data_IF_491219750542
#
_entry.id   IF_491219750542
#
_cell.length_a   1.000
_cell.length_b   1.000
_cell.length_c   1.000
_cell.angle_alpha   90.00
_cell.angle_beta   90.00
_cell.angle_gamma   90.00
#
_symmetry.space_group_name_H-M   'P 1'
#
loop_
_entity.id
_entity.type
_entity.pdbx_description
1 polymer ?
#
# COMPACT_ATOMS: atom_id res chain seq x y z
N UNK A 1 4.67 17.38 11.00
CA UNK A 1 4.11 16.63 10.50
C UNK A 1 4.56 15.24 10.68
N UNK A 2 3.26 14.12 10.70
CA UNK A 2 3.10 12.82 10.92
C UNK A 2 4.20 12.04 11.21
N UNK A 3 4.13 10.92 12.17
CA UNK A 3 5.04 9.72 12.19
C UNK A 3 4.02 8.56 11.05
N UNK A 4 5.08 7.74 9.90
CA UNK A 4 5.09 7.19 9.36
C UNK A 4 4.11 6.25 9.98
N UNK A 5 3.05 5.73 9.76
CA UNK A 5 2.12 5.03 9.78
C UNK A 5 2.57 3.17 9.49
N UNK A 6 2.45 2.24 10.55
CA UNK A 6 2.80 0.72 10.21
C UNK A 6 2.24 0.24 9.43
N UNK A 7 0.69 0.28 9.35
CA UNK A 7 0.51 -0.12 7.96
C UNK A 7 0.88 -0.15 6.69
N UNK A 8 1.14 1.23 6.59
CA UNK A 8 1.64 1.64 5.04
C UNK A 8 3.02 1.27 4.79
N UNK A 9 3.72 1.21 6.12
CA UNK A 9 5.03 0.29 6.06
C UNK A 9 5.22 -0.88 6.08
N UNK A 10 4.33 -1.82 6.45
CA UNK A 10 4.32 -2.87 6.16
C UNK A 10 4.11 -3.67 4.42
N UNK A 11 3.29 -2.67 3.84
CA UNK A 11 2.49 -2.58 2.37
C UNK A 11 3.77 -2.56 2.01
N UNK A 12 4.67 -1.24 2.66
CA UNK A 12 5.77 -0.93 1.61
C UNK A 12 6.86 -2.10 1.63
N UNK A 13 7.41 -2.82 2.51
CA UNK A 13 8.20 -3.74 2.88
C UNK A 13 8.12 -4.73 1.94
N UNK A 14 6.45 -5.34 1.94
CA UNK A 14 6.32 -6.71 1.50
C UNK A 14 6.33 -6.41 -0.18
N UNK A 15 6.21 -5.07 -0.49
CA UNK A 15 6.81 -4.71 -2.08
C UNK A 15 7.81 -4.76 -2.80
N UNK A 16 8.35 -4.06 -1.34
CA UNK A 16 9.94 -4.32 -1.71
C UNK A 16 10.88 -5.22 -1.67
N UNK A 17 10.23 -6.36 -0.86
CA UNK A 17 10.97 -7.77 -0.56
C UNK A 17 10.48 -8.69 -1.52
N UNK A 18 9.46 -8.21 -2.62
CA UNK A 18 8.54 -8.77 -3.32
C UNK A 18 8.22 -8.25 -4.56
N UNK A 19 9.10 -7.45 -5.30
CA UNK A 19 8.58 -6.75 -6.34
C UNK A 19 7.93 -7.14 -7.10
N UNK A 20 7.48 -8.33 -7.51
CA UNK A 20 6.47 -9.16 -8.42
C UNK A 20 5.17 -9.07 -7.98
N UNK A 21 4.91 -8.90 -6.88
CA UNK A 21 3.72 -8.39 -6.52
C UNK A 21 3.12 -7.20 -6.96
N UNK A 22 3.93 -6.22 -6.85
CA UNK A 22 3.32 -4.91 -7.25
C UNK A 22 3.72 -4.60 -8.70
N UNK A 23 3.85 -5.63 -9.58
CA UNK A 23 4.05 -5.67 -10.93
C UNK A 23 2.24 -5.57 -11.72
N UNK A 24 1.18 -5.98 -11.38
CA UNK A 24 -0.50 -5.01 -11.50
C UNK A 24 -0.51 -4.16 -11.34
N UNK A 25 -0.07 -3.33 -10.48
CA UNK A 25 0.02 -1.96 -9.86
C UNK A 25 0.98 -1.18 -10.19
N UNK A 26 1.76 -0.96 -10.70
CA UNK A 26 2.73 -0.24 -11.51
C UNK A 26 2.43 1.08 -11.61
N UNK A 27 1.47 1.38 -12.34
CA UNK A 27 0.58 2.67 -12.76
C UNK A 27 0.12 3.29 -11.11
N UNK A 28 -0.30 2.57 -10.64
CA UNK A 28 -0.86 2.76 -9.09
C UNK A 28 0.38 3.62 -8.15
N UNK A 29 1.14 2.36 -8.14
CA UNK A 29 2.92 3.47 -7.49
C UNK A 29 2.96 4.39 -7.97
N UNK A 30 3.17 4.26 -9.13
CA UNK A 30 3.82 5.87 -9.54
C UNK A 30 2.61 7.04 -9.28
N UNK A 31 1.68 6.79 -9.10
CA UNK A 31 0.57 7.51 -9.13
C UNK A 31 0.24 8.09 -7.11
N UNK A 32 0.29 6.86 -6.68
CA UNK A 32 0.05 7.12 -5.08
C UNK A 32 1.09 6.60 -4.29
N UNK A 33 1.70 5.98 -4.75
CA UNK A 33 2.68 5.59 -3.69
C UNK A 33 2.46 4.07 -2.82
N UNK A 34 3.05 4.39 -1.47
CA UNK A 34 2.29 3.25 -0.51
C UNK A 34 0.97 4.29 0.65
N UNK A 35 0.76 5.44 -0.11
CA UNK A 35 -0.33 6.03 0.73
C UNK A 35 -0.01 7.20 1.70
N UNK A 36 1.56 6.88 1.70
CA UNK A 36 2.40 8.27 2.93
C UNK A 36 3.37 8.54 2.24
N UNK A 37 3.01 9.97 2.11
CA UNK A 37 4.45 10.95 1.55
C UNK A 37 5.63 10.62 1.70
N UNK A 38 6.12 10.02 3.13
CA UNK A 38 7.17 9.60 3.68
C UNK A 38 8.19 8.64 2.75
N UNK A 39 7.63 7.68 2.05
CA UNK A 39 7.56 6.18 1.16
C UNK A 39 7.74 6.66 -0.25
N UNK A 40 7.45 7.51 -0.87
CA UNK A 40 7.54 8.54 -2.28
C UNK A 40 8.80 8.30 -2.97
N UNK A 41 10.09 8.59 -1.91
CA UNK A 41 11.39 7.94 -2.61
C UNK A 41 11.53 6.23 -2.81
N UNK A 42 10.66 5.42 -2.33
CA UNK A 42 10.96 3.89 -2.19
C UNK A 42 9.91 3.86 -3.18
N UNK A 43 9.01 4.19 -3.21
CA UNK A 43 7.82 3.98 -4.14
C UNK A 43 8.18 4.95 -6.17
N UNK A 44 8.77 5.69 -5.87
CA UNK A 44 9.75 5.64 -7.01
C UNK A 44 10.43 4.75 -7.50
N UNK A 45 11.40 4.41 -6.79
CA UNK A 45 12.64 3.64 -7.28
C UNK A 45 11.56 2.57 -7.85
N UNK A 46 10.97 1.40 -6.82
CA UNK A 46 10.08 0.35 -7.26
C UNK A 46 9.52 0.20 -8.46
N UNK A 47 8.92 1.86 -8.97
CA UNK A 47 8.16 1.88 -10.30
C UNK A 47 9.27 2.18 -11.24
N UNK A 48 10.38 2.48 -11.24
CA UNK A 48 11.60 2.52 -12.28
C UNK A 48 11.79 1.19 -12.88
N UNK A 49 12.48 0.21 -11.48
CA UNK A 49 12.32 -1.29 -11.31
C UNK A 49 11.56 -1.99 -11.92
N UNK A 50 9.90 -1.82 -11.69
CA UNK A 50 9.36 -2.68 -12.53
C UNK A 50 9.00 -2.02 -13.80
N UNK A 51 8.86 -0.80 -14.49
CA UNK A 51 9.27 -0.12 -15.81
C UNK A 51 10.37 -0.81 -16.58
N UNK A 52 11.53 -1.03 -15.58
CA UNK A 52 12.57 -1.78 -16.14
C UNK A 52 13.17 -3.15 -16.04
N UNK A 53 11.74 -3.69 -15.80
CA UNK A 53 11.31 -5.26 -16.16
C UNK A 53 12.22 -6.42 -15.23
N UNK A 54 12.09 -5.66 -13.95
CA UNK A 54 13.51 -6.08 -12.51
C UNK A 54 12.88 -7.87 -12.56
N UNK A 55 13.55 -8.92 -12.69
CA UNK A 55 13.71 -10.07 -12.30
C UNK A 55 13.03 -10.66 -11.04
N UNK A 56 12.72 -11.43 -10.90
CA UNK A 56 12.11 -11.60 -10.00
C UNK A 56 13.08 -12.18 -8.66
N UNK A 57 14.21 -12.26 -9.56
CA UNK A 57 15.40 -13.35 -8.51
C UNK A 57 16.47 -12.17 -7.90
N UNK A 58 16.06 -10.67 -8.62
CA UNK A 58 16.74 -9.66 -8.53
C UNK A 58 16.62 -8.89 -7.19
N UNK A 59 17.76 -8.98 -6.37
CA UNK A 59 18.10 -8.54 -4.59
C UNK A 59 17.68 -7.09 -4.89
N UNK A 60 16.07 -6.82 -4.92
CA UNK A 60 15.61 -5.16 -5.15
C UNK A 60 16.27 -4.36 -3.88
N UNK A 61 16.52 -4.59 -2.76
CA UNK A 61 16.85 -4.57 -1.25
C UNK A 61 18.33 -4.06 -1.81
N UNK A 62 18.61 -4.71 -2.04
CA UNK A 62 20.55 -4.08 -2.51
C UNK A 62 20.62 -3.29 -3.46
N UNK A 63 19.75 -3.08 -4.56
CA UNK A 63 19.68 -2.36 -5.49
C UNK A 63 19.50 -0.70 -4.58
N UNK A 64 18.86 -1.12 -3.74
CA UNK A 64 18.28 0.61 -2.67
C UNK A 64 19.06 0.67 -1.90
N UNK A 65 19.95 0.05 -1.06
CA UNK A 65 20.90 0.17 -0.81
C UNK A 65 22.31 1.06 -1.08
N UNK A 66 22.87 0.06 -2.39
CA UNK A 66 23.28 0.88 -3.27
C UNK A 66 22.94 2.75 -3.93
N UNK A 67 21.79 2.49 -3.92
CA UNK A 67 21.76 4.18 -3.97
C UNK A 67 20.77 4.69 -3.15
N UNK A 68 21.74 4.47 -1.96
CA UNK A 68 21.57 5.41 -0.43
C UNK A 68 20.51 5.26 0.47
N UNK A 69 19.56 4.54 -0.14
CA UNK A 69 18.24 4.39 0.79
C UNK A 69 18.10 3.20 1.57
N UNK A 70 19.09 2.45 1.91
CA UNK A 70 19.00 1.52 3.03
C UNK A 70 18.71 2.18 4.30
N UNK A 71 19.44 2.81 4.63
CA UNK A 71 18.52 4.01 6.01
C UNK A 71 17.62 3.91 5.88
N UNK A 72 16.30 4.37 5.01
CA UNK A 72 15.28 4.51 5.20
C UNK A 72 14.65 3.12 4.90
N UNK A 73 15.08 2.03 4.26
CA UNK A 73 14.53 0.90 4.47
C UNK A 73 14.61 0.26 5.34
N UNK A 74 15.59 0.36 6.15
CA UNK A 74 15.65 -0.32 8.14
C UNK A 74 14.80 0.95 8.95
N UNK A 75 14.28 1.70 8.43
CA UNK A 75 13.18 2.55 9.65
C UNK A 75 11.89 2.48 9.23
N UNK A 76 11.79 2.11 7.62
CA UNK A 76 10.47 1.61 7.37
C UNK A 76 10.07 0.12 8.16
N UNK A 77 11.25 -0.48 7.61
CA UNK A 77 11.11 -2.05 8.19
C UNK A 77 11.06 -2.09 10.13
N UNK A 78 11.25 -1.29 10.95
CA UNK A 78 11.29 -1.05 12.05
C UNK A 78 10.07 -1.25 12.28
N UNK A 79 9.24 0.66 11.46
CA UNK A 79 7.90 0.78 12.10
C UNK A 79 7.12 -0.45 11.23
N UNK A 80 7.44 -1.19 10.04
CA UNK A 80 6.19 -2.17 10.07
C UNK A 80 6.10 -3.15 11.12
N UNK A 81 7.21 -3.49 11.61
CA UNK A 81 6.93 -4.50 12.60
C UNK A 81 6.63 -3.95 13.97
N UNK A 82 5.97 -2.79 13.97
CA UNK A 82 5.06 -2.37 15.06
C UNK A 82 3.85 -2.88 15.10
N UNK A 83 3.49 -3.29 13.86
CA UNK A 83 2.65 -4.32 13.52
C UNK A 83 2.77 -5.60 13.29
N UNK A 84 2.26 -6.83 13.42
CA UNK A 84 2.05 -8.08 13.17
C UNK A 84 1.48 -8.61 11.58
N UNK A 85 1.80 -8.01 10.33
CA UNK A 85 1.64 -7.90 9.30
C UNK A 85 1.29 -9.08 9.32
N UNK A 86 0.21 -9.87 8.53
CA UNK A 86 0.36 -11.65 8.56
C UNK A 86 1.22 -11.47 6.68
N UNK A 87 1.56 -10.92 5.84
CA UNK A 87 1.91 -11.19 4.70
C UNK A 87 3.35 -10.73 4.87
N UNK A 88 3.61 -10.89 5.90
CA UNK A 88 5.18 -10.56 6.74
C UNK A 88 5.57 -11.91 7.13
N UNK A 89 4.75 -12.40 7.65
CA UNK A 89 5.06 -13.81 8.19
C UNK A 89 6.15 -14.67 7.53
N UNK A 90 7.10 -14.88 7.65
CA UNK A 90 7.89 -16.05 6.36
C UNK A 90 7.39 -17.96 6.30
N UNK A 91 6.35 -17.92 7.24
CA UNK A 91 5.68 -19.03 7.69
C UNK A 91 4.51 -18.72 6.79
N UNK A 92 3.54 -17.95 6.31
CA UNK A 92 2.25 -17.81 5.59
C UNK A 92 3.13 -18.81 4.70
N UNK A 93 1.47 -18.95 3.88
CA UNK A 93 1.57 -19.55 2.47
C UNK A 93 1.87 -18.24 1.77
N UNK A 94 3.15 -18.06 0.24
CA UNK A 94 3.56 -16.83 -0.03
C UNK A 94 2.27 -16.45 -1.15
N UNK A 95 1.21 -17.93 -1.96
CA UNK A 95 -0.01 -17.23 -2.48
C UNK A 95 -0.77 -16.25 -1.81
N UNK A 96 -1.27 -16.57 -0.39
CA UNK A 96 -2.09 -16.42 0.41
C UNK A 96 -1.41 -14.56 0.64
N UNK A 97 -0.09 -14.88 1.19
CA UNK A 97 0.88 -13.60 1.62
C UNK A 97 0.39 -12.10 0.50
N UNK A 98 0.86 -13.02 -0.64
CA UNK A 98 0.58 -11.96 -1.73
C UNK A 98 -1.22 -12.08 -2.23
N UNK A 99 -2.26 -12.51 -2.11
CA UNK A 99 -2.99 -12.19 -1.75
C UNK A 99 -4.11 -11.14 -1.19
N UNK A 100 -3.20 -11.15 -0.03
CA UNK A 100 -3.42 -10.51 1.67
C UNK A 100 -2.88 -9.37 1.14
N UNK A 101 -1.91 -9.21 0.78
CA UNK A 101 -0.86 -7.86 0.46
C UNK A 101 -2.01 -7.31 -0.79
N UNK A 102 -1.96 -7.68 -1.55
CA UNK A 102 -3.18 -7.53 -3.13
C UNK A 102 -4.07 -6.75 -2.47
N UNK A 103 -4.79 -7.21 -1.40
CA UNK A 103 -6.21 -6.60 -1.17
C UNK A 103 -5.58 -5.61 0.25
N UNK A 104 -4.99 -5.22 0.50
CA UNK A 104 -4.21 -3.99 1.20
C UNK A 104 -4.03 -3.10 0.08
N UNK A 105 -3.30 -3.55 -0.51
CA UNK A 105 -2.87 -2.42 -1.37
C UNK A 105 -4.29 -1.54 -2.40
N UNK A 106 -4.88 -2.32 -2.80
CA UNK A 106 -5.92 -2.44 -3.57
C UNK A 106 -7.09 -0.79 -2.42
N UNK A 107 -6.69 -1.11 -1.26
CA UNK A 107 -7.59 -0.64 -0.38
C UNK A 107 -6.82 0.64 -0.50
N UNK A 108 -5.84 0.68 -0.96
CA UNK A 108 -4.88 2.42 -0.73
C UNK A 108 -5.11 2.74 -2.04
N UNK A 109 -5.13 1.54 -2.77
CA UNK A 109 -5.34 2.31 -4.50
C UNK A 109 -7.07 2.44 -4.28
N UNK A 110 -7.99 2.59 -3.80
CA UNK A 110 -8.90 3.35 -3.76
C UNK A 110 -9.37 4.54 -3.12
N UNK A 111 -8.49 4.30 -1.82
CA UNK A 111 -8.72 5.58 -1.04
C UNK A 111 -8.07 6.88 -1.92
N UNK A 112 -6.73 6.74 -2.33
CA UNK A 112 -6.19 8.12 -3.36
C UNK A 112 -7.13 8.22 -4.31
N UNK A 113 -8.07 6.78 -5.17
CA UNK A 113 -8.65 7.67 -6.44
C UNK A 113 -10.15 8.37 -6.06
N UNK A 114 -10.30 7.92 -4.49
CA UNK A 114 -11.49 8.33 -4.07
C UNK A 114 -11.28 9.97 -3.80
N UNK A 115 -9.62 10.22 -2.96
CA UNK A 115 -9.31 11.33 -2.95
C UNK A 115 -9.32 12.26 -4.03
N UNK A 116 -8.50 11.73 -4.91
CA UNK A 116 -8.56 12.63 -6.68
C UNK A 116 -9.48 13.22 -6.77
N UNK A 117 -10.87 12.14 -7.02
CA UNK A 117 -12.00 12.55 -7.16
C UNK A 117 -12.68 13.40 -6.65
N UNK A 118 -12.31 13.92 -5.14
CA UNK A 118 -12.82 14.61 -4.40
C UNK A 118 -12.16 16.14 -4.75
N UNK A 119 -10.74 15.92 -5.03
CA UNK A 119 -10.26 16.76 -5.34
C UNK A 119 -10.40 16.91 -6.55
N UNK A 120 -10.93 16.87 -7.56
CA UNK A 120 -11.46 16.92 -9.04
C UNK A 120 -12.91 17.53 -8.48
N UNK A 121 -13.93 17.03 -7.88
CA UNK A 121 -15.04 17.89 -7.78
C UNK A 121 -15.45 19.33 -6.58
N UNK A 122 -14.38 19.51 -6.19
CA UNK A 122 -13.96 21.19 -5.82
C UNK A 122 -13.62 21.82 -7.10
N UNK A 123 -13.54 21.58 -8.30
CA UNK A 123 -13.23 22.57 -9.28
C UNK A 123 -15.08 22.72 -10.23
N UNK A 124 -15.94 21.44 -9.48
CA UNK A 124 -16.98 21.79 -10.37
C UNK A 124 -18.06 22.42 -10.00
N UNK A 125 -19.24 23.16 -10.62
CA UNK A 125 -20.78 23.92 -9.84
C UNK A 125 -20.80 22.90 -8.96
N UNK A 126 -21.42 24.00 -8.05
CA UNK A 126 -22.08 23.13 -6.97
C UNK A 126 -23.03 22.68 -7.45
N UNK A 127 -23.65 21.25 -7.18
CA UNK A 127 -25.04 20.62 -7.73
C UNK A 127 -25.74 19.61 -6.15
N UNK A 128 -26.65 19.74 -6.55
CA UNK A 128 -27.33 18.51 -5.61
C UNK A 128 -26.67 17.03 -5.94
N UNK A 129 -25.95 16.80 -7.23
CA UNK A 129 -24.94 15.23 -7.78
C UNK A 129 -23.84 15.74 -7.04
N UNK A 130 -23.18 16.80 -6.93
CA UNK A 130 -21.46 17.11 -6.50
C UNK A 130 -21.65 16.81 -5.56
N UNK A 131 -22.74 17.13 -4.68
CA UNK A 131 -22.88 17.05 -3.09
C UNK A 131 -22.75 15.53 -2.34
N UNK A 132 -23.85 14.96 -3.27
CA UNK A 132 -24.19 13.60 -2.94
C UNK A 132 -22.88 12.82 -3.05
N UNK A 133 -21.86 12.75 -4.39
CA UNK A 133 -20.72 12.46 -4.53
C UNK A 133 -19.66 12.69 -3.48
N UNK A 134 -19.52 13.48 -3.00
CA UNK A 134 -18.36 14.10 -2.37
C UNK A 134 -18.90 13.59 -1.06
N UNK A 135 -20.52 13.32 -0.67
CA UNK A 135 -20.62 12.56 0.82
C UNK A 135 -20.47 10.75 0.55
N UNK A 136 -20.70 10.70 -0.79
CA UNK A 136 -20.40 8.91 -0.96
C UNK A 136 -18.63 8.79 -0.83
N UNK A 137 -18.30 9.54 -1.24
CA UNK A 137 -16.55 9.39 -1.53
C UNK A 137 -15.64 9.59 -0.27
N UNK A 138 -16.19 10.66 0.90
CA UNK A 138 -15.56 10.60 2.32
C UNK A 138 -16.20 9.75 3.11
N UNK A 139 -17.21 9.10 3.03
CA UNK A 139 -17.57 7.73 3.50
C UNK A 139 -17.36 6.52 3.23
N UNK A 140 -17.04 6.38 2.14
CA UNK A 140 -15.74 5.52 1.02
C UNK A 140 -14.49 5.50 2.13
N UNK A 141 -13.60 6.86 1.76
CA UNK A 141 -12.41 7.15 2.23
C UNK A 141 -12.25 6.49 3.75
N UNK A 142 -13.55 7.30 4.64
CA UNK A 142 -13.33 6.85 6.37
C UNK A 142 -14.16 5.19 6.63
N UNK A 143 -14.42 4.88 5.49
CA UNK A 143 -14.68 2.68 5.65
C UNK A 143 -12.83 2.10 5.90
N UNK A 144 -12.42 2.92 4.50
CA UNK A 144 -11.01 1.89 4.41
C UNK A 144 -10.06 2.67 5.55
N UNK A 145 -10.18 3.98 5.52
CA UNK A 145 -9.49 4.43 6.93
C UNK A 145 -9.68 3.71 8.13
N UNK A 146 -10.87 3.34 8.42
CA UNK A 146 -11.12 2.34 9.25
C UNK A 146 -10.75 0.87 9.11
N UNK A 147 -11.17 0.27 8.64
CA UNK A 147 -10.38 -0.76 8.29
C UNK A 147 -8.89 -1.21 7.95
N UNK A 148 -7.82 0.03 7.42
CA UNK A 148 -6.58 -0.22 7.46
C UNK A 148 -6.38 -0.04 8.95
N UNK A 149 -6.64 1.38 10.03
CA UNK A 149 -6.70 1.25 11.21
C UNK A 149 -6.89 0.43 12.08
N UNK A 150 -8.03 -0.14 11.96
CA UNK A 150 -8.53 -1.86 13.25
C UNK A 150 -7.80 -2.89 12.21
N UNK A 151 -6.93 -2.74 11.67
CA UNK A 151 -6.46 -4.10 10.57
C UNK A 151 -7.32 -5.14 10.76
N UNK A 152 -8.45 -5.20 10.09
CA UNK A 152 -9.28 -5.56 9.54
C UNK A 152 -9.47 -6.49 8.69
N UNK A 153 -8.48 -6.15 8.02
CA UNK A 153 -8.50 -6.36 6.42
C UNK A 153 -7.78 -8.01 6.57
N UNK A 154 -7.39 -8.72 7.61
CA UNK A 154 -6.52 -9.65 7.42
C UNK A 154 -7.03 -10.62 9.27
N UNK A 155 -7.89 -10.31 9.57
CA UNK A 155 -8.90 -10.63 10.93
C UNK A 155 -10.05 -12.32 9.78
N UNK A 156 -9.76 -11.72 8.75
CA UNK A 156 -11.05 -12.05 7.69
C UNK A 156 -9.73 -13.38 6.86
N UNK A 157 -8.57 -13.11 6.68
CA UNK A 157 -8.02 -13.92 6.55
C UNK A 157 -7.54 -15.11 7.84
N UNK A 158 -7.61 -14.63 8.89
CA UNK A 158 -7.01 -15.72 9.68
C UNK A 158 -7.93 -16.97 10.28
N UNK A 159 -9.56 -16.28 10.16
CA UNK A 159 -10.22 -16.71 10.25
C UNK A 159 -10.69 -17.92 9.23
N UNK A 160 -10.78 -17.82 7.85
CA UNK A 160 -10.27 -18.69 6.87
C UNK A 160 -9.59 -20.04 6.72
N UNK A 161 -8.69 -19.45 7.82
CA UNK A 161 -7.43 -20.51 8.05
C UNK A 161 -7.70 -21.84 9.14
N UNK A 162 -8.79 -21.77 10.29
CA UNK A 162 -9.04 -22.39 11.41
C UNK A 162 -10.39 -23.30 10.96
N UNK A 163 -11.01 -23.01 9.55
CA UNK A 163 -12.24 -23.84 9.03
C UNK A 163 -11.49 -24.93 8.30
N UNK A 164 -10.29 -24.70 7.56
CA UNK A 164 -9.84 -26.18 6.79
C UNK A 164 -9.02 -27.06 7.87
#
# INVERSE_FOLDING_TARGET
>A
GGRLKPFHAAVAIAALDHPAWARPYDEAIERIGFGDPRLAPLAAELFDALSDEISDDTPFRAILDRKGLGGQVAEVERVAHAITAPFLDPKMDPHRAKALWSACYEALVEIGDSERALASLRREPVTAGTLTATRDLRTRIGVLERQISGLEFWEAAATTAAIS
#
